data_IF_631168988023
#
_entry.id   IF_631168988023
#
_cell.length_a   1.000
_cell.length_b   1.000
_cell.length_c   1.000
_cell.angle_alpha   90.00
_cell.angle_beta   90.00
_cell.angle_gamma   90.00
#
_symmetry.space_group_name_H-M   'P 1'
#
loop_
_entity.id
_entity.type
_entity.pdbx_description
1 polymer ?
#
# COMPACT_ATOMS: atom_id res chain seq x y z
N UNK A 1 -11.47 -0.16 -18.98
CA UNK A 1 -10.68 -0.32 -18.16
C UNK A 1 -9.34 -0.31 -17.89
N UNK A 2 -8.87 -0.01 -16.77
CA UNK A 2 -7.37 0.24 -16.77
C UNK A 2 -6.59 -0.75 -16.20
N UNK A 3 -7.25 -1.84 -15.80
CA UNK A 3 -6.38 -3.10 -15.13
C UNK A 3 -7.23 -4.14 -16.25
N UNK A 4 -5.62 -4.64 -17.06
CA UNK A 4 -5.78 -5.45 -18.03
C UNK A 4 -5.64 -6.83 -16.78
N UNK A 5 -6.37 -8.26 -17.28
CA UNK A 5 -6.49 -9.20 -16.49
C UNK A 5 -5.15 -9.52 -16.33
N UNK A 6 -3.95 -9.64 -17.15
CA UNK A 6 -2.78 -10.30 -17.30
C UNK A 6 -1.57 -9.18 -16.13
N UNK A 7 -1.86 -7.61 -15.82
CA UNK A 7 -1.09 -6.85 -15.28
C UNK A 7 -1.35 -6.42 -14.06
N UNK A 8 -0.77 -7.07 -12.89
CA UNK A 8 -0.30 -6.89 -11.82
C UNK A 8 0.23 -5.63 -11.35
N UNK A 9 0.79 -4.42 -12.15
CA UNK A 9 1.40 -3.36 -11.98
C UNK A 9 0.35 -2.05 -12.99
N UNK A 10 0.08 -1.28 -12.47
CA UNK A 10 -0.14 -0.14 -13.08
C UNK A 10 0.73 0.97 -12.97
N UNK A 11 0.95 2.04 -14.03
CA UNK A 11 2.07 2.78 -13.98
C UNK A 11 1.64 4.32 -14.14
N UNK A 12 0.98 5.12 -13.28
CA UNK A 12 0.56 6.47 -13.86
C UNK A 12 1.64 7.65 -13.66
N UNK A 13 1.49 8.25 -15.17
CA UNK A 13 2.60 8.93 -15.43
C UNK A 13 1.55 10.56 -15.82
N UNK A 14 2.65 11.26 -15.99
CA UNK A 14 2.26 13.12 -16.06
C UNK A 14 3.16 13.96 -15.36
N UNK A 15 3.18 15.45 -15.81
CA UNK A 15 3.55 16.32 -15.18
C UNK A 15 3.43 16.65 -13.89
N UNK A 16 4.74 17.21 -12.90
CA UNK A 16 4.30 17.94 -11.49
C UNK A 16 2.82 18.87 -11.68
N UNK A 17 2.27 18.34 -10.54
CA UNK A 17 1.17 19.09 -10.54
C UNK A 17 -0.21 18.83 -11.16
N UNK A 18 0.29 18.26 -11.69
CA UNK A 18 -0.88 17.46 -12.36
C UNK A 18 -2.16 16.86 -12.07
N UNK A 19 -1.81 16.25 -10.66
CA UNK A 19 -2.75 15.00 -9.60
C UNK A 19 -3.01 14.13 -9.68
N UNK A 20 -1.48 13.66 -10.01
CA UNK A 20 -1.01 11.76 -9.58
C UNK A 20 -1.61 11.11 -8.14
N UNK A 21 -1.21 11.97 -7.24
CA UNK A 21 -1.06 11.75 -5.93
C UNK A 21 -2.98 11.65 -5.27
N UNK A 22 -3.38 12.91 -6.00
CA UNK A 22 -4.72 13.04 -5.93
C UNK A 22 -5.86 11.50 -6.53
N UNK A 23 -5.12 11.38 -7.73
CA UNK A 23 -5.83 10.45 -8.29
C UNK A 23 -5.75 9.29 -7.67
N UNK A 24 -4.11 8.94 -7.18
CA UNK A 24 -4.44 7.93 -6.05
C UNK A 24 -5.84 7.76 -4.64
N UNK A 25 -5.52 8.82 -4.41
CA UNK A 25 -6.44 9.37 -3.01
C UNK A 25 -7.75 9.32 -3.73
N UNK A 26 -8.07 10.05 -4.92
CA UNK A 26 -9.72 9.26 -5.33
C UNK A 26 -10.12 7.98 -5.54
N UNK A 27 -8.83 7.18 -5.82
CA UNK A 27 -9.12 5.66 -5.97
C UNK A 27 -9.76 5.30 -4.50
N UNK A 28 -8.60 5.28 -3.72
CA UNK A 28 -8.78 5.07 -2.72
C UNK A 28 -10.01 4.81 -1.61
N UNK A 29 -10.71 6.19 -2.36
CA UNK A 29 -12.23 7.01 -1.45
C UNK A 29 -12.96 6.68 -2.06
N UNK A 30 -13.04 6.35 -3.64
CA UNK A 30 -14.02 5.47 -4.19
C UNK A 30 -14.31 4.36 -3.67
N UNK A 31 -13.16 3.52 -3.45
CA UNK A 31 -13.04 1.87 -2.85
C UNK A 31 -13.70 1.66 -1.61
N UNK A 32 -13.50 2.90 -0.79
CA UNK A 32 -14.11 2.63 0.74
C UNK A 32 -15.14 3.45 0.85
N UNK A 33 -15.68 3.57 -0.55
CA UNK A 33 -17.40 3.79 -0.56
C UNK A 33 -17.53 2.58 -0.99
N UNK A 34 -17.61 1.32 -1.61
CA UNK A 34 -18.26 -0.17 -2.48
C UNK A 34 -18.35 0.68 -3.76
N UNK A 35 -17.11 1.11 -4.14
CA UNK A 35 -17.90 1.51 -5.58
C UNK A 35 -16.85 1.11 -6.98
N UNK A 36 -15.37 1.93 -7.10
CA UNK A 36 -14.29 1.38 -7.87
C UNK A 36 -13.83 0.23 -6.92
N UNK A 37 -12.89 -0.74 -7.87
CA UNK A 37 -11.88 -1.61 -6.95
C UNK A 37 -12.19 -2.65 -5.82
N UNK A 38 -13.83 -2.52 -5.79
CA UNK A 38 -13.99 -3.83 -4.93
C UNK A 38 -13.55 -5.34 -5.04
N UNK A 39 -13.09 -5.76 -6.32
CA UNK A 39 -12.29 -6.76 -6.55
C UNK A 39 -11.27 -7.19 -5.33
N UNK A 40 -10.61 -5.89 -4.69
CA UNK A 40 -9.63 -5.85 -3.71
C UNK A 40 -10.19 -5.51 -2.57
N UNK A 41 -9.48 -6.60 -1.48
CA UNK A 41 -10.50 -7.02 0.01
C UNK A 41 -9.47 -5.51 0.89
N UNK A 42 -8.22 -4.89 0.42
CA UNK A 42 -7.78 -3.95 0.61
C UNK A 42 -7.16 -2.97 -0.28
N UNK A 43 -6.88 -1.66 0.56
CA UNK A 43 -5.90 -1.14 -0.23
C UNK A 43 -4.55 -0.42 0.79
N UNK A 44 -3.50 -0.23 0.25
CA UNK A 44 -2.32 0.16 0.87
C UNK A 44 -2.21 1.25 0.46
N UNK A 45 -2.02 2.38 1.05
CA UNK A 45 -1.33 3.65 0.67
C UNK A 45 0.30 3.46 1.31
N UNK A 46 1.24 3.63 0.46
CA UNK A 46 2.32 3.49 0.81
C UNK A 46 3.24 4.85 -0.08
N UNK A 47 4.10 6.07 0.82
CA UNK A 47 4.34 6.91 0.08
C UNK A 47 5.97 6.67 -0.05
N UNK A 48 6.35 6.88 -1.57
CA UNK A 48 7.15 6.14 -1.97
C UNK A 48 8.62 6.51 -1.28
N UNK A 49 8.64 7.75 -1.67
CA UNK A 49 9.29 9.24 -1.06
C UNK A 49 10.09 8.72 0.52
N UNK A 50 9.25 7.97 1.20
CA UNK A 50 9.57 6.98 2.50
C UNK A 50 10.35 5.95 2.33
N UNK A 51 10.54 5.60 1.73
CA UNK A 51 11.37 4.19 0.93
C UNK A 51 12.45 4.59 0.97
N UNK A 52 13.53 5.01 1.93
CA UNK A 52 15.15 4.99 1.77
C UNK A 52 15.52 5.01 2.58
N UNK A 53 17.11 4.88 2.62
CA UNK A 53 17.69 4.47 3.48
C UNK A 53 17.90 4.91 4.50
N UNK A 54 17.35 6.67 4.47
CA UNK A 54 17.60 7.65 6.03
C UNK A 54 16.35 7.09 7.16
N UNK A 55 15.57 6.42 6.63
CA UNK A 55 14.26 6.04 6.56
C UNK A 55 13.92 4.22 7.35
N UNK A 56 14.76 3.30 6.81
CA UNK A 56 14.92 2.16 6.16
C UNK A 56 16.78 1.75 6.80
N UNK A 57 17.23 2.08 7.51
CA UNK A 57 18.57 1.93 7.57
C UNK A 57 18.48 0.37 8.03
N UNK A 58 19.98 -0.34 7.42
CA UNK A 58 20.45 -1.96 7.15
C UNK A 58 19.90 -2.46 8.98
N UNK A 59 19.31 -3.49 8.75
CA UNK A 59 18.69 -3.99 10.40
C UNK A 59 20.02 -4.74 10.94
N UNK A 60 20.28 -4.95 12.26
CA UNK A 60 21.18 -5.34 13.12
C UNK A 60 21.92 -6.26 12.29
N UNK A 61 21.56 -7.38 11.89
CA UNK A 61 22.04 -8.44 11.40
C UNK A 61 21.99 -8.40 9.09
N UNK A 62 21.99 -7.04 9.02
CA UNK A 62 21.89 -6.61 7.16
C UNK A 62 20.75 -7.54 7.00
N UNK A 63 19.57 -7.97 7.26
CA UNK A 63 18.76 -8.40 7.05
C UNK A 63 17.87 -7.68 6.08
N UNK A 64 16.77 -7.56 5.46
CA UNK A 64 15.75 -7.15 4.50
C UNK A 64 14.78 -6.79 5.30
N UNK A 65 14.22 -5.30 4.68
CA UNK A 65 12.74 -4.88 5.50
C UNK A 65 11.68 -5.63 4.38
N UNK A 66 10.69 -6.28 5.83
CA UNK A 66 9.47 -7.37 4.91
C UNK A 66 8.52 -6.29 4.08
N UNK A 67 7.63 -6.84 3.17
CA UNK A 67 6.46 -5.61 3.69
C UNK A 67 5.47 -6.04 4.54
N UNK A 68 5.60 -6.69 5.55
CA UNK A 68 4.59 -6.28 6.83
C UNK A 68 5.30 -5.60 7.40
N UNK A 69 6.79 -4.91 7.81
CA UNK A 69 7.43 -4.26 8.23
C UNK A 69 7.35 -2.53 7.70
N UNK A 70 7.07 -2.55 6.20
CA UNK A 70 6.65 -1.14 5.24
C UNK A 70 5.55 -1.06 6.13
N UNK A 71 4.29 -2.04 5.59
CA UNK A 71 3.02 -2.02 6.06
C UNK A 71 2.69 -1.53 7.47
N UNK A 72 3.40 -1.89 8.30
CA UNK A 72 3.23 -1.66 10.02
C UNK A 72 3.63 0.15 10.22
N UNK A 73 4.96 0.08 9.43
CA UNK A 73 5.84 1.44 9.46
C UNK A 73 5.10 3.05 8.70
N UNK A 74 4.26 2.46 7.98
CA UNK A 74 3.96 3.41 6.99
C UNK A 74 2.55 3.76 6.97
N UNK A 75 1.56 2.36 8.13
CA UNK A 75 0.28 2.40 7.32
C UNK A 75 -0.34 2.85 9.30
N UNK A 76 0.97 2.44 9.88
CA UNK A 76 0.98 2.62 11.29
C UNK A 76 1.56 2.78 12.06
N UNK A 77 1.76 4.40 11.68
CA UNK A 77 2.78 5.25 12.20
C UNK A 77 2.72 5.89 13.42
N UNK A 78 1.60 5.61 14.35
CA UNK A 78 1.52 5.72 15.84
C UNK A 78 0.78 4.92 16.83
N UNK A 79 1.14 4.83 17.99
CA UNK A 79 0.88 3.57 19.16
C UNK A 79 -0.67 3.42 19.09
N UNK A 80 -1.01 2.21 18.28
CA UNK A 80 -2.29 1.58 18.34
C UNK A 80 -2.79 1.51 19.63
N UNK A 81 -4.26 2.21 19.86
CA UNK A 81 -5.14 1.40 20.21
C UNK A 81 -5.24 -0.33 20.41
N UNK A 82 -6.39 -0.83 21.23
CA UNK A 82 -6.40 -2.41 21.11
C UNK A 82 -7.41 -2.52 19.69
N UNK A 83 -8.32 -1.70 19.32
CA UNK A 83 -9.19 -1.43 18.23
C UNK A 83 -8.12 -1.77 17.26
N UNK A 84 -7.46 -0.38 16.97
CA UNK A 84 -6.15 -0.30 15.90
C UNK A 84 -5.16 -1.13 15.76
N UNK A 85 -4.71 -2.41 16.51
CA UNK A 85 -3.96 -3.61 16.69
C UNK A 85 -4.90 -4.96 15.98
N UNK A 86 -6.19 -4.88 16.19
CA UNK A 86 -7.01 -5.41 15.67
C UNK A 86 -7.19 -5.41 14.27
N UNK A 87 -7.01 -4.43 13.85
CA UNK A 87 -7.57 -4.05 12.38
C UNK A 87 -5.75 -3.97 11.90
N UNK A 88 -4.38 -3.83 12.30
CA UNK A 88 -3.33 -4.06 12.13
C UNK A 88 -2.80 -5.85 11.98
N UNK A 89 -3.41 -6.43 13.04
CA UNK A 89 -3.41 -8.01 12.59
C UNK A 89 -4.38 -8.15 11.31
N UNK A 90 -5.36 -7.56 11.35
CA UNK A 90 -5.97 -8.04 9.81
C UNK A 90 -5.21 -7.98 8.62
N UNK A 91 -5.13 -6.58 8.63
CA UNK A 91 -4.02 -6.54 7.03
C UNK A 91 -3.00 -7.29 7.14
N UNK A 92 -2.25 -7.26 8.37
CA UNK A 92 -1.20 -8.20 7.92
C UNK A 92 -1.08 -9.42 7.82
N UNK A 93 -2.50 -10.28 8.40
CA UNK A 93 -3.01 -11.39 7.46
C UNK A 93 -3.63 -11.62 5.93
N UNK A 94 -3.86 -10.20 5.80
CA UNK A 94 -3.88 -10.17 3.89
C UNK A 94 -2.82 -10.54 3.76
N UNK A 95 -2.17 -9.45 3.99
CA UNK A 95 -0.65 -8.87 3.29
C UNK A 95 0.30 -10.10 3.28
N UNK A 96 -0.02 -11.21 4.51
CA UNK A 96 0.53 -12.17 4.52
C UNK A 96 0.43 -13.35 2.91
N UNK A 97 -1.22 -13.25 2.90
CA UNK A 97 -1.73 -14.29 2.65
C UNK A 97 -1.83 -13.59 0.63
N UNK A 98 -2.18 -12.81 0.59
CA UNK A 98 -1.20 -11.61 -0.97
C UNK A 98 -0.01 -12.29 -1.18
N UNK A 99 0.57 -12.70 -0.43
CA UNK A 99 2.30 -12.55 -1.12
C UNK A 99 2.38 -13.80 -1.02
N UNK A 100 1.52 -14.92 -0.66
CA UNK A 100 1.40 -16.12 -0.85
C UNK A 100 0.88 -16.66 -1.92
N UNK A 101 -0.61 -16.39 -2.60
CA UNK A 101 -1.23 -16.55 -3.71
C UNK A 101 -0.74 -16.13 -5.06
N UNK A 102 -1.42 -16.43 -6.03
CA UNK A 102 -1.27 -15.73 -7.58
C UNK A 102 -2.19 -15.32 -7.65
N UNK A 103 -3.28 -14.58 -6.86
CA UNK A 103 -4.26 -13.73 -7.05
C UNK A 103 -4.10 -12.53 -6.45
N UNK A 104 -4.30 -11.42 -7.10
CA UNK A 104 -4.35 -9.68 -6.39
C UNK A 104 -5.12 -9.52 -5.56
N UNK A 105 -5.31 -9.38 -4.53
CA UNK A 105 -6.26 -9.49 -2.84
C UNK A 105 -6.27 -7.80 -2.49
N UNK A 106 -4.63 -6.93 -2.73
CA UNK A 106 -4.35 -6.23 -2.33
C UNK A 106 -3.64 -4.86 -3.16
N UNK A 107 -4.49 -4.08 -3.32
CA UNK A 107 -3.68 -2.80 -4.17
C UNK A 107 -2.81 -1.57 -3.63
N UNK A 108 -1.63 -1.82 -4.56
CA UNK A 108 -0.76 -1.11 -3.21
C UNK A 108 -0.85 0.41 -4.39
N UNK A 109 -0.65 1.59 -3.40
CA UNK A 109 -0.50 2.56 -4.30
C UNK A 109 0.56 3.60 -3.90
N UNK A 110 1.35 3.57 -4.59
CA UNK A 110 3.04 4.23 -4.51
C UNK A 110 3.05 5.66 -4.81
N UNK A 111 2.67 6.59 -3.89
CA UNK A 111 2.96 7.76 -4.34
C UNK A 111 4.36 8.39 -4.29
N UNK A 112 4.72 8.90 -5.42
CA UNK A 112 5.88 9.93 -5.28
C UNK A 112 5.26 11.52 -5.07
N UNK A 113 5.02 11.99 -3.83
CA UNK A 113 4.83 13.55 -4.18
C UNK A 113 6.23 14.20 -4.39
N UNK A 114 6.31 14.69 -5.44
CA UNK A 114 7.37 16.26 -6.20
C UNK A 114 7.59 17.00 -4.74
#
# INVERSE_FOLDING_TARGET
QLFNDNRKRLLVLGRAGIGKTTFCQYIAYQWARGKLFQQFRCILWIRFRFLNATRYPKKPNNEQYTLTDIVEKECFPNKLTDDGLSVLRFILGEVRQAVSTTSPTILLLLTRMF
#
